data_IF_245401728317
#
_entry.id   IF_245401728317
#
_cell.length_a   1.000
_cell.length_b   1.000
_cell.length_c   1.000
_cell.angle_alpha   90.00
_cell.angle_beta   90.00
_cell.angle_gamma   90.00
#
_symmetry.space_group_name_H-M   'P 1'
#
loop_
_entity.id
_entity.type
_entity.pdbx_description
1 polymer ?
#
# COMPACT_ATOMS: atom_id res chain seq x y z
N UNK A 1 23.51 -60.86 5.73
CA UNK A 1 22.60 -59.50 6.28
C UNK A 1 22.97 -59.22 7.62
N UNK A 2 24.22 -58.34 7.67
CA UNK A 2 24.62 -57.87 9.02
C UNK A 2 24.98 -56.61 8.33
N UNK A 3 24.99 -55.14 9.40
CA UNK A 3 25.85 -54.38 9.58
C UNK A 3 24.77 -52.91 9.50
N UNK A 4 24.16 -53.10 10.92
CA UNK A 4 23.69 -51.48 10.35
C UNK A 4 23.65 -51.10 12.01
N UNK A 5 23.96 -51.38 12.59
CA UNK A 5 23.84 -51.32 14.42
C UNK A 5 25.20 -50.89 15.15
N UNK A 6 26.38 -50.86 14.14
CA UNK A 6 28.01 -50.23 14.54
C UNK A 6 27.97 -49.10 14.35
N UNK A 7 26.93 -48.22 13.63
CA UNK A 7 27.74 -46.73 13.25
C UNK A 7 26.28 -45.56 13.98
N UNK A 8 25.98 -46.62 15.28
CA UNK A 8 24.80 -45.47 16.28
C UNK A 8 25.77 -45.73 17.70
N UNK A 9 26.43 -46.49 17.79
CA UNK A 9 27.33 -46.42 19.34
C UNK A 9 28.64 -45.13 19.16
N UNK A 10 28.82 -45.58 17.79
CA UNK A 10 30.22 -44.12 17.91
C UNK A 10 29.75 -42.85 17.69
N UNK A 11 28.67 -42.61 17.13
CA UNK A 11 28.30 -41.23 17.50
C UNK A 11 27.77 -40.95 18.71
N UNK A 12 27.68 -41.58 19.83
CA UNK A 12 27.03 -41.11 21.35
C UNK A 12 28.17 -40.71 22.33
N UNK A 13 28.74 -41.92 21.84
CA UNK A 13 30.57 -41.15 22.45
C UNK A 13 31.31 -40.27 22.41
N UNK A 14 31.67 -39.20 21.47
CA UNK A 14 32.07 -38.38 21.23
C UNK A 14 31.79 -36.99 21.05
N UNK A 15 30.77 -36.81 21.89
CA UNK A 15 29.81 -35.46 22.72
C UNK A 15 30.00 -35.05 23.78
N UNK A 16 30.56 -36.05 24.52
CA UNK A 16 30.62 -35.35 25.80
C UNK A 16 32.21 -35.05 26.31
N UNK A 17 32.96 -35.06 25.15
CA UNK A 17 34.61 -34.97 25.52
C UNK A 17 34.51 -32.70 24.98
N UNK A 18 34.69 -32.19 25.89
CA UNK A 18 35.42 -30.79 25.96
C UNK A 18 34.53 -29.39 25.78
N UNK A 19 33.65 -29.31 26.25
CA UNK A 19 33.17 -27.49 26.13
C UNK A 19 33.44 -27.41 28.04
N UNK A 20 34.65 -26.81 28.30
CA UNK A 20 34.79 -26.44 29.55
C UNK A 20 33.33 -25.40 29.56
N UNK A 21 32.69 -26.31 30.21
CA UNK A 21 31.84 -25.38 31.30
C UNK A 21 32.11 -24.09 31.47
N UNK A 22 32.82 -22.75 31.07
CA UNK A 22 32.92 -21.84 32.06
C UNK A 22 31.85 -21.20 32.08
N UNK A 23 31.31 -20.78 33.37
CA UNK A 23 30.97 -20.08 34.09
C UNK A 23 30.96 -18.63 32.85
N UNK A 24 29.85 -18.34 32.97
CA UNK A 24 29.06 -17.13 31.88
C UNK A 24 30.04 -15.64 32.63
N UNK A 25 31.42 -15.17 32.25
CA UNK A 25 32.09 -14.02 32.64
C UNK A 25 31.09 -13.37 33.40
N UNK A 26 31.54 -12.84 34.87
CA UNK A 26 30.59 -12.00 35.52
C UNK A 26 29.91 -11.16 34.58
N UNK A 27 29.28 -10.83 34.19
CA UNK A 27 28.30 -9.94 33.32
C UNK A 27 28.71 -8.52 34.73
N UNK A 28 29.36 -7.74 34.40
CA UNK A 28 28.97 -6.39 34.85
C UNK A 28 27.99 -5.53 34.73
N UNK A 29 27.29 -4.63 36.12
CA UNK A 29 26.58 -4.26 36.02
C UNK A 29 26.42 -3.36 34.58
N UNK A 30 27.00 -2.36 34.15
CA UNK A 30 27.04 -2.15 32.94
C UNK A 30 26.73 -2.54 31.58
N UNK A 31 27.03 -3.92 31.64
CA UNK A 31 26.88 -5.17 30.99
C UNK A 31 25.37 -4.96 31.36
N UNK A 32 25.03 -5.29 32.07
CA UNK A 32 23.10 -5.78 31.83
C UNK A 32 22.40 -4.77 31.88
N UNK A 33 22.83 -3.21 32.04
CA UNK A 33 22.19 -1.72 31.92
C UNK A 33 22.18 -1.83 30.11
N UNK A 34 23.63 -2.18 29.40
CA UNK A 34 23.15 -2.31 28.03
C UNK A 34 22.65 -3.31 27.61
N UNK A 35 22.53 -4.40 28.13
CA UNK A 35 21.48 -5.29 27.47
C UNK A 35 20.10 -5.09 27.69
N UNK A 36 20.18 -4.58 28.59
CA UNK A 36 18.52 -3.93 29.39
C UNK A 36 18.10 -2.95 28.45
N UNK A 37 19.12 -1.72 27.76
CA UNK A 37 18.73 -0.55 27.15
C UNK A 37 18.24 -0.61 25.41
N UNK A 38 19.22 -1.81 25.16
CA UNK A 38 18.95 -2.95 23.85
C UNK A 38 17.79 -3.64 23.42
N UNK A 39 17.34 -4.45 24.58
CA UNK A 39 16.37 -5.16 24.31
C UNK A 39 15.24 -4.96 25.00
N UNK A 40 14.96 -3.84 25.97
CA UNK A 40 14.01 -3.36 26.90
C UNK A 40 12.78 -3.29 25.86
N UNK A 41 11.50 -4.02 25.67
CA UNK A 41 10.57 -3.96 24.48
C UNK A 41 9.31 -2.23 24.90
N UNK A 42 9.52 -2.11 25.70
CA UNK A 42 9.04 -0.31 26.13
C UNK A 42 9.99 0.71 25.63
N UNK A 43 11.21 0.37 25.88
CA UNK A 43 12.28 1.56 24.98
C UNK A 43 12.31 1.37 23.63
N UNK A 44 11.84 0.14 23.03
CA UNK A 44 11.62 -0.22 21.37
C UNK A 44 10.41 -0.05 21.18
N UNK A 45 9.37 -0.25 21.81
CA UNK A 45 7.91 0.56 21.36
C UNK A 45 7.91 1.98 21.20
N UNK A 46 8.45 3.03 22.64
CA UNK A 46 8.92 4.49 22.43
C UNK A 46 9.17 5.01 21.32
N UNK A 47 10.49 4.22 21.23
CA UNK A 47 11.18 4.21 19.98
C UNK A 47 10.69 4.37 18.66
N UNK A 48 9.63 3.24 18.41
CA UNK A 48 9.03 3.37 16.97
C UNK A 48 7.97 4.55 17.00
N UNK A 49 7.23 4.86 18.52
CA UNK A 49 6.35 5.78 18.54
C UNK A 49 6.73 6.89 17.79
N UNK A 50 8.04 7.37 18.13
CA UNK A 50 8.56 8.09 18.28
C UNK A 50 9.21 8.67 16.30
N UNK A 51 9.45 7.62 15.47
CA UNK A 51 9.73 7.25 14.19
C UNK A 51 8.54 7.37 13.51
N UNK A 52 7.25 7.03 13.92
CA UNK A 52 5.68 7.49 13.41
C UNK A 52 5.63 8.75 13.63
N UNK A 53 6.03 9.85 14.72
CA UNK A 53 5.67 10.73 14.63
C UNK A 53 6.01 11.54 13.33
N UNK A 54 7.39 11.22 12.93
CA UNK A 54 8.07 12.30 11.90
C UNK A 54 7.09 12.25 10.50
N UNK A 55 6.41 11.27 10.37
CA UNK A 55 5.77 11.70 8.99
C UNK A 55 4.41 12.06 9.56
N UNK A 56 3.87 12.28 10.86
CA UNK A 56 2.86 12.80 10.91
C UNK A 56 3.18 13.99 11.40
N UNK A 57 4.39 14.58 11.14
CA UNK A 57 4.71 16.17 11.50
C UNK A 57 4.83 16.40 9.65
N UNK A 58 5.73 16.01 8.87
CA UNK A 58 5.54 16.11 7.90
C UNK A 58 4.49 16.13 7.04
N UNK A 59 3.60 15.11 7.37
CA UNK A 59 2.29 15.60 6.65
C UNK A 59 1.51 16.60 7.15
N UNK A 60 1.66 16.80 8.42
CA UNK A 60 0.98 18.26 8.76
C UNK A 60 1.85 20.06 8.36
N UNK A 61 3.13 19.44 7.82
CA UNK A 61 3.84 20.73 7.33
C UNK A 61 3.18 20.73 5.94
N UNK A 62 2.88 19.43 4.93
CA UNK A 62 2.74 19.57 3.64
C UNK A 62 1.10 20.17 3.58
N UNK A 63 0.44 20.42 4.75
CA UNK A 63 -0.80 20.89 4.70
C UNK A 63 -0.63 22.11 4.51
N UNK A 64 0.55 22.74 4.06
CA UNK A 64 0.67 24.17 4.31
C UNK A 64 1.14 24.43 2.83
N UNK A 65 2.02 23.39 2.43
CA UNK A 65 2.25 23.52 0.60
C UNK A 65 1.28 23.38 0.22
N UNK A 66 1.48 24.47 -1.58
CA UNK A 66 0.37 23.54 -2.74
C UNK A 66 0.14 22.77 -2.90
N UNK A 67 -0.53 21.59 -3.26
CA UNK A 67 -0.49 20.39 -3.77
C UNK A 67 -1.31 20.80 -5.03
N UNK A 68 -0.58 19.81 -6.31
CA UNK A 68 -0.79 19.56 -7.23
C UNK A 68 -0.91 17.94 -7.75
N UNK A 69 -2.24 17.85 -8.09
CA UNK A 69 -2.62 16.74 -8.59
C UNK A 69 -2.59 16.77 -9.93
N UNK A 70 -1.65 15.44 -11.31
CA UNK A 70 -1.62 15.18 -12.24
C UNK A 70 -2.21 14.10 -12.42
N UNK A 71 -3.25 13.87 -13.22
CA UNK A 71 -4.12 13.12 -13.86
C UNK A 71 -4.56 12.80 -15.26
N UNK A 72 -4.68 11.46 -15.67
CA UNK A 72 -5.15 11.16 -16.91
C UNK A 72 -5.74 10.11 -17.18
N UNK A 73 -7.47 10.22 -17.86
CA UNK A 73 -8.20 9.17 -17.87
C UNK A 73 -7.98 8.68 -19.64
N UNK A 74 -8.42 7.81 -19.78
CA UNK A 74 -8.56 7.16 -20.83
C UNK A 74 -10.27 6.37 -20.95
N UNK A 75 -11.46 7.17 -21.69
CA UNK A 75 -12.53 6.82 -21.42
C UNK A 75 -13.00 5.84 -22.88
N UNK A 76 -13.51 4.88 -22.79
CA UNK A 76 -13.88 4.17 -24.10
C UNK A 76 -14.98 3.57 -23.87
N UNK A 77 -16.04 4.14 -24.84
CA UNK A 77 -17.47 3.94 -24.90
C UNK A 77 -17.50 3.35 -26.33
N UNK A 78 -18.50 2.15 -25.90
CA UNK A 78 -19.13 1.20 -27.44
C UNK A 78 -21.36 1.56 -27.32
N UNK A 79 -21.33 1.97 -28.23
CA UNK A 79 -22.53 2.86 -28.62
C UNK A 79 -23.34 1.83 -29.59
N UNK A 80 -24.81 1.02 -29.73
CA UNK A 80 -24.90 0.91 -30.43
C UNK A 80 -26.20 2.16 -31.46
N UNK A 81 -25.58 2.35 -32.53
CA UNK A 81 -26.34 3.34 -32.87
C UNK A 81 -27.66 2.39 -33.86
N UNK A 82 -29.04 2.45 -33.50
CA UNK A 82 -29.94 1.82 -34.42
C UNK A 82 -29.90 2.56 -35.75
N UNK A 83 -30.00 3.83 -35.68
CA UNK A 83 -30.04 4.51 -37.42
C UNK A 83 -28.66 4.31 -37.94
N UNK A 84 -29.14 4.31 -39.50
CA UNK A 84 -27.56 4.43 -39.73
C UNK A 84 -28.03 5.15 -41.51
N UNK A 85 -27.39 5.83 -42.17
CA UNK A 85 -27.90 6.10 -43.31
C UNK A 85 -27.37 5.38 -44.69
N UNK A 86 -28.43 4.28 -45.50
CA UNK A 86 -28.07 3.42 -45.97
C UNK A 86 -27.25 4.04 -47.53
N UNK A 87 -26.76 3.61 -48.29
CA UNK A 87 -26.07 3.91 -49.90
C UNK A 87 -27.12 4.87 -50.52
N UNK A 88 -28.14 4.78 -50.64
CA UNK A 88 -29.62 5.35 -51.01
C UNK A 88 -29.82 6.70 -50.35
N UNK A 89 -29.06 7.10 -49.56
CA UNK A 89 -29.48 8.46 -48.26
C UNK A 89 -30.53 8.53 -47.54
N UNK A 90 -31.27 7.64 -47.53
CA UNK A 90 -32.28 7.27 -46.53
C UNK A 90 -31.63 6.68 -45.49
N UNK A 91 -32.71 7.24 -44.30
CA UNK A 91 -32.06 6.69 -42.39
C UNK A 91 -33.37 5.69 -42.10
N UNK A 92 -32.51 4.41 -41.88
CA UNK A 92 -33.29 3.20 -41.84
C UNK A 92 -32.72 2.85 -40.19
N UNK A 93 -33.87 2.25 -39.51
CA UNK A 93 -33.78 2.13 -38.09
C UNK A 93 -33.96 0.63 -38.20
N UNK A 94 -32.74 0.06 -37.18
CA UNK A 94 -32.51 -1.58 -37.02
C UNK A 94 -33.11 -1.91 -35.57
N UNK A 95 -33.63 -3.12 -35.45
CA UNK A 95 -33.20 -4.52 -36.28
C UNK A 95 -34.45 -4.25 -37.64
N UNK A 96 -34.08 -4.36 -38.86
CA UNK A 96 -34.75 -4.39 -39.77
C UNK A 96 -34.70 -5.73 -40.14
N UNK A 97 -35.75 -6.54 -40.87
CA UNK A 97 -35.98 -7.66 -41.33
C UNK A 97 -36.60 -7.37 -42.83
N UNK A 98 -35.73 -7.40 -43.67
CA UNK A 98 -36.68 -8.24 -44.89
C UNK A 98 -36.46 -9.27 -45.30
N UNK A 99 -38.25 -10.02 -45.88
CA UNK A 99 -38.11 -11.61 -46.60
C UNK A 99 -37.82 -10.69 -48.27
N UNK A 100 -36.78 -11.67 -48.74
CA UNK A 100 -36.52 -11.89 -49.96
C UNK A 100 -37.15 -13.59 -50.38
N UNK A 101 -37.64 -13.20 -51.35
CA UNK A 101 -38.06 -14.74 -52.16
C UNK A 101 -37.25 -14.93 -53.27
N UNK A 102 -36.00 -15.95 -52.91
CA UNK A 102 -34.64 -16.66 -53.72
C UNK A 102 -35.76 -18.02 -54.32
N UNK A 103 -35.89 -18.11 -55.44
CA UNK A 103 -36.11 -19.07 -56.18
C UNK A 103 -36.97 -19.52 -55.57
N UNK A 104 -38.10 -18.97 -55.14
CA UNK A 104 -39.86 -19.39 -54.48
C UNK A 104 -39.38 -19.90 -52.94
N UNK A 105 -38.67 -19.18 -52.26
CA UNK A 105 -38.42 -19.32 -51.16
C UNK A 105 -38.21 -18.51 -50.50
N UNK A 106 -39.58 -17.55 -49.32
CA UNK A 106 -39.09 -16.93 -48.61
C UNK A 106 -37.85 -16.75 -47.53
N UNK A 107 -37.11 -15.85 -47.92
CA UNK A 107 -35.85 -15.94 -46.69
C UNK A 107 -36.01 -14.44 -46.18
N UNK A 108 -35.74 -14.83 -44.39
CA UNK A 108 -35.84 -13.69 -43.84
C UNK A 108 -34.43 -13.25 -43.74
N UNK A 109 -33.77 -12.12 -44.45
CA UNK A 109 -32.52 -11.58 -43.95
C UNK A 109 -32.36 -10.86 -42.45
N UNK A 110 -31.66 -10.60 -41.23
CA UNK A 110 -31.79 -9.91 -40.65
C UNK A 110 -30.44 -9.05 -40.51
N UNK A 111 -30.89 -8.06 -40.19
CA UNK A 111 -29.29 -7.18 -40.71
C UNK A 111 -29.22 -6.48 -39.10
N UNK A 112 -27.61 -6.29 -38.94
CA UNK A 112 -27.15 -6.53 -37.55
C UNK A 112 -27.31 -4.85 -36.87
N UNK A 113 -27.49 -4.44 -35.82
CA UNK A 113 -27.19 -2.93 -35.51
C UNK A 113 -25.51 -2.65 -35.81
N UNK A 114 -25.09 -1.35 -36.29
CA UNK A 114 -23.79 -0.72 -36.25
C UNK A 114 -23.01 -0.35 -35.25
N UNK A 115 -21.95 -1.16 -35.03
CA UNK A 115 -21.63 -0.64 -33.53
C UNK A 115 -20.65 0.78 -33.50
N UNK A 116 -20.61 1.69 -33.27
CA UNK A 116 -20.10 2.99 -33.00
C UNK A 116 -19.02 2.87 -31.51
N UNK A 117 -17.63 3.20 -31.90
CA UNK A 117 -16.40 3.28 -31.19
C UNK A 117 -16.37 4.43 -30.87
N UNK A 118 -16.58 5.40 -29.35
CA UNK A 118 -16.40 6.36 -29.13
C UNK A 118 -14.67 5.77 -28.09
N UNK A 119 -13.73 6.61 -28.32
CA UNK A 119 -12.51 6.63 -27.69
C UNK A 119 -12.69 8.50 -26.90
N UNK A 120 -12.45 8.48 -25.97
CA UNK A 120 -11.95 10.29 -25.16
C UNK A 120 -10.94 10.20 -24.50
N UNK A 121 -9.86 11.05 -24.34
CA UNK A 121 -8.93 10.96 -23.63
C UNK A 121 -8.57 11.94 -23.13
N UNK A 122 -8.81 12.58 -22.22
CA UNK A 122 -8.43 13.40 -21.04
C UNK A 122 -6.94 13.41 -20.71
N UNK A 123 -6.56 14.91 -20.11
CA UNK A 123 -5.69 15.11 -19.57
C UNK A 123 -5.75 16.26 -18.44
N UNK A 124 -5.47 16.44 -17.17
CA UNK A 124 -5.82 17.21 -16.32
C UNK A 124 -4.79 17.56 -15.31
N UNK A 125 -4.29 19.26 -15.16
CA UNK A 125 -3.76 19.55 -14.18
C UNK A 125 -4.09 20.24 -13.29
N UNK A 126 -4.34 20.03 -11.63
CA UNK A 126 -4.89 20.55 -10.68
C UNK A 126 -4.16 21.09 -9.29
N UNK A 127 -4.34 22.43 -9.67
CA UNK A 127 -3.11 23.14 -8.51
C UNK A 127 -4.33 23.56 -7.46
N UNK A 128 -4.18 23.06 -6.65
CA UNK A 128 -5.15 23.45 -5.12
C UNK A 128 -4.31 23.73 -4.35
N UNK A 129 -4.87 25.14 -3.76
CA UNK A 129 -3.93 25.80 -2.61
C UNK A 129 -5.13 26.07 -1.67
N UNK A 130 -5.06 25.70 -0.53
CA UNK A 130 -6.11 25.78 0.50
C UNK A 130 -5.57 27.15 1.48
N UNK A 131 -6.27 27.92 0.84
CA UNK A 131 -5.52 29.67 1.66
C UNK A 131 -6.27 29.97 2.65
N UNK A 132 -7.46 29.44 3.13
CA UNK A 132 -8.19 29.66 4.27
C UNK A 132 -8.53 28.77 5.71
N UNK A 133 -7.70 27.44 5.24
CA UNK A 133 -7.73 26.66 6.43
C UNK A 133 -6.17 26.86 7.42
N UNK A 134 -6.10 27.97 7.29
CA UNK A 134 -4.31 27.98 8.38
C UNK A 134 -4.80 28.11 9.59
N UNK A 135 -5.85 28.58 10.32
CA UNK A 135 -6.01 28.26 11.67
C UNK A 135 -6.15 26.65 11.99
N UNK A 136 -6.65 25.97 11.42
CA UNK A 136 -6.86 24.37 11.50
C UNK A 136 -5.89 23.84 11.57
N UNK A 137 -4.77 24.14 10.38
CA UNK A 137 -3.37 23.93 10.31
C UNK A 137 -2.30 24.16 11.14
N UNK A 138 -2.62 25.00 11.44
CA UNK A 138 -1.66 25.89 12.91
C UNK A 138 -1.99 25.05 13.69
N UNK A 139 -2.96 24.81 14.42
CA UNK A 139 -3.44 23.99 15.54
C UNK A 139 -3.07 22.46 15.34
N UNK A 140 -2.94 21.82 14.24
CA UNK A 140 -2.68 20.30 14.28
C UNK A 140 -0.92 20.58 14.20
N UNK A 141 -0.89 21.95 13.46
CA UNK A 141 1.05 21.47 13.91
C UNK A 141 1.33 21.95 15.56
N UNK A 142 0.98 22.56 16.30
CA UNK A 142 0.82 23.03 17.42
C UNK A 142 0.88 21.60 18.54
N UNK A 143 -0.62 20.51 17.91
CA UNK A 143 -0.75 19.51 18.70
C UNK A 143 0.19 18.53 17.81
N UNK A 144 0.77 18.54 16.96
CA UNK A 144 2.05 17.20 16.56
C UNK A 144 3.12 18.19 17.36
N UNK A 145 3.54 18.71 17.13
CA UNK A 145 4.31 19.56 18.43
C UNK A 145 4.97 19.04 19.63
N UNK A 146 3.33 19.49 20.38
CA UNK A 146 3.07 18.87 22.09
C UNK A 146 3.06 17.49 21.92
N UNK A 147 2.44 16.51 20.69
CA UNK A 147 2.62 15.11 21.16
C UNK A 147 4.15 14.59 20.93
N UNK A 148 4.61 15.57 20.36
CA UNK A 148 6.64 15.26 19.80
C UNK A 148 7.23 15.52 21.63
N UNK A 149 7.07 16.48 21.88
CA UNK A 149 7.69 17.05 23.39
C UNK A 149 6.92 15.82 24.74
N UNK A 150 6.19 15.28 25.05
CA UNK A 150 5.52 14.59 25.57
C UNK A 150 5.57 13.32 25.51
N UNK A 151 6.21 12.87 24.38
CA UNK A 151 6.90 11.79 23.73
C UNK A 151 8.37 11.53 24.11
N UNK A 152 8.83 12.43 23.78
CA UNK A 152 10.30 12.67 24.22
C UNK A 152 10.88 12.98 25.68
N UNK A 153 9.61 13.21 26.78
CA UNK A 153 9.62 13.55 27.99
C UNK A 153 9.42 12.02 28.31
N UNK A 154 8.57 10.85 27.81
CA UNK A 154 8.10 9.80 28.57
C UNK A 154 9.66 9.47 28.00
N UNK A 155 10.44 9.04 26.87
CA UNK A 155 11.75 8.19 26.09
C UNK A 155 12.74 8.62 27.55
N UNK A 156 12.79 10.18 27.82
CA UNK A 156 13.80 10.19 29.08
C UNK A 156 13.25 9.79 30.41
N UNK A 157 12.23 9.96 30.20
CA UNK A 157 11.83 9.28 32.43
C UNK A 157 12.25 7.67 32.02
N UNK A 158 11.99 6.86 30.82
CA UNK A 158 11.74 5.63 30.77
C UNK A 158 13.15 5.25 30.74
N UNK A 159 14.32 5.77 30.41
CA UNK A 159 15.61 5.79 30.17
C UNK A 159 16.26 5.89 31.44
N UNK A 160 15.87 7.14 32.73
CA UNK A 160 16.04 7.16 33.53
C UNK A 160 15.72 6.26 34.32
N UNK A 161 14.73 5.67 34.57
CA UNK A 161 14.28 4.31 35.26
C UNK A 161 15.51 3.15 35.37
N UNK A 162 15.67 2.83 34.12
CA UNK A 162 16.69 1.90 33.89
C UNK A 162 17.93 2.13 34.49
N UNK A 163 18.38 3.25 34.87
CA UNK A 163 19.66 4.17 35.43
C UNK A 163 19.63 3.98 36.93
N UNK A 164 18.68 4.45 37.21
CA UNK A 164 18.27 4.28 38.77
C UNK A 164 18.48 2.87 39.79
#
# INVERSE_FOLDING_TARGET
MMNRYKSLAALTVLLVAGYPLSLPAQVTLNQCIQWGLDRNPSLRRTALEKQLDRPGSLAAWGQFLPSVLVGYGIDQSKYYNPTYVDADGKVVTLPYSETVTIDGRDTVIVYGVPEGKRRNSSYFINVEEIIFDGGRNYLNLKNSALVNRTRRSNLEYERFLLRS
#
